data_IF_332712735622
#
_entry.id   IF_332712735622
#
_cell.length_a   1.000
_cell.length_b   1.000
_cell.length_c   1.000
_cell.angle_alpha   90.00
_cell.angle_beta   90.00
_cell.angle_gamma   90.00
#
_symmetry.space_group_name_H-M   'P 1'
#
loop_
_entity.id
_entity.type
_entity.pdbx_description
1 polymer ?
#
# COMPACT_ATOMS: atom_id res chain seq x y z
N UNK A 1 -0.01 6.78 -45.24
CA UNK A 1 -0.98 6.83 -44.81
C UNK A 1 -1.59 5.76 -44.25
N UNK A 2 -1.85 4.96 -43.86
CA UNK A 2 -3.22 4.04 -43.36
C UNK A 2 -3.85 4.50 -43.01
N UNK A 3 -4.82 4.79 -43.23
CA UNK A 3 -6.23 5.05 -42.65
C UNK A 3 -7.05 3.72 -42.63
N UNK A 4 -6.68 3.16 -41.53
CA UNK A 4 -7.00 1.90 -40.54
C UNK A 4 -8.15 2.07 -39.80
N UNK A 5 -9.35 1.81 -40.59
CA UNK A 5 -10.62 2.62 -39.83
C UNK A 5 -10.52 1.30 -38.44
N UNK A 6 -9.57 2.15 -37.86
CA UNK A 6 -10.15 1.53 -36.34
C UNK A 6 -11.18 2.20 -35.52
N UNK A 7 -12.29 1.24 -35.75
CA UNK A 7 -13.58 1.15 -34.48
C UNK A 7 -13.79 1.02 -33.20
N UNK A 8 -14.43 1.45 -32.63
CA UNK A 8 -14.59 1.36 -30.76
C UNK A 8 -14.72 -0.34 -31.11
N UNK A 9 -15.47 -1.05 -31.55
CA UNK A 9 -15.39 -2.32 -31.54
C UNK A 9 -13.97 -3.23 -31.62
N UNK A 10 -13.25 -2.75 -32.79
CA UNK A 10 -11.95 -3.40 -33.13
C UNK A 10 -10.85 -2.81 -31.68
N UNK A 11 -11.03 -1.68 -31.25
CA UNK A 11 -9.98 -0.84 -29.82
C UNK A 11 -10.63 -2.53 -28.79
N UNK A 12 -11.99 -2.05 -28.14
CA UNK A 12 -12.44 -2.62 -27.35
C UNK A 12 -11.92 -4.24 -27.28
N UNK A 13 -12.08 -5.10 -28.44
CA UNK A 13 -11.46 -6.68 -28.87
C UNK A 13 -10.16 -6.64 -28.67
N UNK A 14 -9.16 -5.67 -29.32
CA UNK A 14 -7.82 -5.80 -28.95
C UNK A 14 -7.35 -5.25 -27.97
N UNK A 15 -8.22 -4.30 -27.05
CA UNK A 15 -7.51 -4.51 -25.58
C UNK A 15 -8.04 -5.57 -24.49
N UNK A 16 -9.07 -6.22 -24.54
CA UNK A 16 -9.54 -7.51 -23.77
C UNK A 16 -9.16 -8.98 -24.12
N UNK A 17 -8.46 -9.23 -25.59
CA UNK A 17 -8.37 -10.02 -26.57
C UNK A 17 -6.77 -10.25 -25.87
N UNK A 18 -6.01 -11.57 -26.88
CA UNK A 18 -4.58 -11.90 -26.27
C UNK A 18 -4.02 -11.31 -27.21
N UNK A 19 -4.10 -10.95 -28.23
CA UNK A 19 -3.64 -10.76 -29.35
C UNK A 19 -2.79 -9.75 -29.73
N UNK A 20 -2.72 -8.59 -28.68
CA UNK A 20 -1.85 -7.89 -28.66
C UNK A 20 -0.56 -7.95 -27.14
N UNK A 21 0.65 -7.44 -27.49
CA UNK A 21 1.61 -7.19 -26.41
C UNK A 21 1.20 -6.65 -25.85
N UNK A 22 1.86 -6.22 -24.35
CA UNK A 22 2.15 -5.43 -23.25
C UNK A 22 1.95 -3.94 -23.93
N UNK A 23 2.98 -3.76 -24.58
CA UNK A 23 3.01 -2.83 -25.21
C UNK A 23 2.25 -1.99 -26.34
N UNK A 24 1.84 -3.06 -27.32
CA UNK A 24 0.86 -2.44 -28.27
C UNK A 24 -0.33 -2.17 -27.20
N UNK A 25 -0.83 -3.20 -26.72
CA UNK A 25 -2.37 -2.91 -25.19
C UNK A 25 -2.22 -1.35 -25.20
N UNK A 26 -1.09 -0.75 -24.51
CA UNK A 26 -1.15 0.53 -23.58
C UNK A 26 -0.65 1.27 -24.72
N UNK A 27 0.15 1.51 -25.21
CA UNK A 27 -0.55 1.85 -26.62
C UNK A 27 -1.94 2.33 -27.77
N UNK A 28 -2.35 1.46 -27.75
CA UNK A 28 -3.69 1.28 -28.53
C UNK A 28 -4.34 2.38 -27.00
N UNK A 29 -4.41 1.88 -26.46
CA UNK A 29 -5.31 2.38 -25.20
C UNK A 29 -4.87 4.15 -24.97
N UNK A 30 -4.04 4.29 -24.93
CA UNK A 30 -3.28 5.97 -24.92
C UNK A 30 -3.57 6.52 -26.80
N UNK A 31 -3.84 5.95 -27.53
CA UNK A 31 -3.80 6.40 -28.77
C UNK A 31 -5.54 6.55 -28.64
N UNK A 32 -6.31 5.29 -28.41
CA UNK A 32 -7.87 5.54 -28.63
C UNK A 32 -8.24 6.79 -27.52
N UNK A 33 -7.76 6.95 -26.55
CA UNK A 33 -7.90 7.66 -25.23
C UNK A 33 -8.04 9.04 -25.63
N UNK A 34 -6.48 9.56 -27.04
CA UNK A 34 -6.19 11.00 -27.31
C UNK A 34 -6.65 11.55 -27.99
N UNK A 35 -7.18 10.41 -28.92
CA UNK A 35 -8.67 10.50 -30.47
C UNK A 35 -9.91 10.78 -30.09
N UNK A 36 -10.03 12.60 -30.59
CA UNK A 36 -10.81 12.71 -30.63
C UNK A 36 -12.17 12.59 -31.50
N UNK A 37 -11.80 12.23 -32.73
CA UNK A 37 -11.97 11.88 -34.02
C UNK A 37 -12.84 10.44 -33.98
N UNK A 38 -12.51 9.50 -33.06
CA UNK A 38 -12.75 8.28 -32.87
C UNK A 38 -14.41 8.45 -31.83
N UNK A 39 -15.31 7.97 -32.64
CA UNK A 39 -16.52 7.34 -32.19
C UNK A 39 -16.21 6.22 -30.96
N UNK A 40 -16.90 6.51 -29.46
CA UNK A 40 -16.34 5.53 -28.27
C UNK A 40 -16.79 5.78 -27.73
N UNK A 41 -18.12 5.68 -27.77
CA UNK A 41 -19.00 5.72 -26.41
C UNK A 41 -18.77 5.11 -25.27
N UNK A 42 -18.52 6.31 -23.99
CA UNK A 42 -18.13 6.36 -22.95
C UNK A 42 -16.69 6.26 -22.78
N UNK A 43 -15.74 6.54 -23.61
CA UNK A 43 -14.50 5.99 -24.23
C UNK A 43 -13.81 6.06 -23.10
N UNK A 44 -14.30 7.41 -21.56
CA UNK A 44 -13.30 7.27 -20.90
C UNK A 44 -13.20 6.45 -19.61
N UNK A 45 -14.58 5.52 -19.08
CA UNK A 45 -15.11 5.00 -18.82
C UNK A 45 -14.74 3.75 -18.54
N UNK A 46 -14.78 2.96 -20.26
CA UNK A 46 -14.22 1.88 -20.69
C UNK A 46 -12.70 1.38 -20.30
N UNK A 47 -12.08 2.63 -20.65
CA UNK A 47 -10.65 2.43 -21.07
C UNK A 47 -10.00 2.53 -19.13
N UNK A 48 -11.17 3.05 -18.45
CA UNK A 48 -10.73 3.22 -16.95
C UNK A 48 -10.56 2.06 -16.17
N UNK A 49 -12.00 1.64 -16.92
CA UNK A 49 -12.46 0.01 -15.77
C UNK A 49 -11.37 -1.24 -17.00
N UNK A 50 -11.03 -0.91 -17.93
CA UNK A 50 -10.62 -1.56 -18.54
C UNK A 50 -8.64 -1.82 -18.10
N UNK A 51 -8.55 -0.42 -17.86
CA UNK A 51 -6.59 -0.20 -16.89
C UNK A 51 -6.65 -0.43 -15.62
N UNK A 52 -7.74 -0.59 -14.61
CA UNK A 52 -7.97 -1.11 -13.62
C UNK A 52 -7.72 -2.95 -13.51
N UNK A 53 -8.73 -3.56 -14.77
CA UNK A 53 -8.37 -5.06 -14.81
C UNK A 53 -7.29 -5.63 -15.50
N UNK A 54 -6.66 -4.86 -16.43
CA UNK A 54 -5.13 -4.86 -16.33
C UNK A 54 -4.07 -4.88 -15.63
N UNK A 55 -3.78 -3.84 -14.77
CA UNK A 55 -3.43 -4.08 -13.40
C UNK A 55 -3.48 -4.95 -12.55
N UNK A 56 -4.41 -5.74 -12.18
CA UNK A 56 -4.53 -6.57 -11.25
C UNK A 56 -4.51 -7.83 -12.07
N UNK A 57 -4.11 -8.50 -13.70
CA UNK A 57 -3.60 -9.56 -14.25
C UNK A 57 -2.53 -9.57 -13.96
N UNK A 58 -2.09 -9.91 -12.69
CA UNK A 58 -0.80 -9.73 -12.75
C UNK A 58 -0.25 -11.58 -12.22
N UNK A 59 0.07 -12.09 -13.40
CA UNK A 59 0.40 -13.18 -13.87
C UNK A 59 2.11 -13.17 -13.92
N UNK A 60 2.20 -14.00 -12.37
CA UNK A 60 3.83 -14.10 -12.15
C UNK A 60 4.64 -15.07 -12.89
N UNK A 61 4.43 -15.42 -14.03
CA UNK A 61 5.16 -16.05 -14.51
C UNK A 61 5.85 -15.28 -15.37
N UNK A 62 6.10 -14.00 -15.88
CA UNK A 62 6.92 -13.07 -16.43
C UNK A 62 6.38 -11.69 -15.94
N UNK A 63 7.88 -11.15 -15.54
CA UNK A 63 7.70 -9.32 -15.18
C UNK A 63 7.54 -8.90 -16.41
N UNK A 64 8.15 -9.30 -17.24
CA UNK A 64 7.69 -8.46 -18.66
C UNK A 64 6.44 -8.17 -19.47
N UNK A 65 5.82 -9.31 -18.73
CA UNK A 65 4.06 -9.48 -19.26
C UNK A 65 3.14 -8.74 -18.34
N UNK A 66 3.62 -8.41 -17.54
CA UNK A 66 3.14 -8.01 -16.36
C UNK A 66 2.90 -6.28 -16.30
N UNK A 67 1.78 -5.93 -16.19
CA UNK A 67 1.33 -4.52 -16.63
C UNK A 67 1.68 -3.45 -15.44
N UNK A 68 1.35 -3.96 -14.08
CA UNK A 68 1.50 -3.85 -12.76
C UNK A 68 2.99 -2.97 -12.78
N UNK A 69 3.64 -4.05 -13.31
CA UNK A 69 5.67 -3.63 -13.46
C UNK A 69 5.85 -2.40 -14.82
N UNK A 70 4.64 -2.31 -15.34
CA UNK A 70 4.47 -1.54 -16.63
C UNK A 70 4.96 0.27 -15.98
N UNK A 71 6.24 1.04 -16.18
CA UNK A 71 5.48 2.57 -15.99
C UNK A 71 4.39 3.10 -16.86
N UNK A 72 4.18 2.35 -18.52
CA UNK A 72 3.61 3.27 -19.04
C UNK A 72 1.80 3.44 -18.60
N UNK A 73 1.66 1.90 -17.96
CA UNK A 73 0.50 1.70 -17.35
C UNK A 73 -0.18 2.70 -16.37
N UNK A 74 0.57 2.80 -15.18
CA UNK A 74 0.86 3.80 -14.30
C UNK A 74 0.39 5.35 -14.88
N UNK A 75 1.46 5.49 -15.94
CA UNK A 75 1.09 6.97 -16.25
C UNK A 75 -0.02 7.27 -17.15
N UNK A 76 -0.57 5.94 -17.78
CA UNK A 76 -2.19 6.22 -18.25
C UNK A 76 -2.97 6.24 -16.93
N UNK A 77 -2.83 5.51 -16.34
CA UNK A 77 -3.86 5.34 -15.38
C UNK A 77 -3.99 6.73 -13.75
N UNK A 78 -2.75 7.21 -13.87
CA UNK A 78 -2.77 8.86 -13.34
C UNK A 78 -3.30 9.36 -14.21
N UNK A 79 -3.25 9.87 -15.41
CA UNK A 79 -3.82 10.52 -16.30
C UNK A 79 -5.24 10.67 -16.61
N UNK A 80 -6.01 9.26 -16.40
CA UNK A 80 -7.47 9.00 -16.15
C UNK A 80 -7.76 9.09 -14.60
N UNK A 81 -7.45 8.90 -13.47
CA UNK A 81 -7.45 9.51 -12.49
C UNK A 81 -7.45 10.99 -12.52
N UNK A 82 -6.37 11.95 -12.60
CA UNK A 82 -6.71 13.21 -12.94
C UNK A 82 -7.59 14.03 -13.81
N UNK A 83 -7.84 13.04 -14.53
CA UNK A 83 -9.23 13.61 -15.53
C UNK A 83 -10.43 13.40 -14.76
N UNK A 84 -10.97 12.29 -14.05
CA UNK A 84 -11.81 12.26 -13.41
C UNK A 84 -11.86 12.65 -12.03
N UNK A 85 -10.60 13.29 -11.25
CA UNK A 85 -10.69 13.75 -10.62
C UNK A 85 -10.73 15.47 -10.86
N UNK A 86 -10.34 16.24 -11.93
CA UNK A 86 -10.71 17.25 -12.47
C UNK A 86 -12.21 17.64 -12.65
N UNK A 87 -13.05 16.77 -13.92
CA UNK A 87 -14.63 16.54 -13.93
C UNK A 87 -15.40 16.30 -12.24
N UNK A 88 -14.89 16.04 -11.79
CA UNK A 88 -15.38 15.58 -10.12
C UNK A 88 -15.87 17.48 -9.44
N UNK A 89 -14.62 18.01 -9.92
CA UNK A 89 -14.71 19.49 -9.28
C UNK A 89 -15.57 19.92 -10.21
N UNK A 90 -15.74 19.94 -11.73
CA UNK A 90 -16.11 20.75 -12.84
C UNK A 90 -17.35 20.26 -12.75
N UNK A 91 -17.53 19.21 -12.71
CA UNK A 91 -19.46 18.78 -12.97
C UNK A 91 -20.19 18.07 -11.89
N UNK A 92 -19.21 18.16 -10.55
CA UNK A 92 -20.10 17.33 -9.46
C UNK A 92 -20.59 16.29 -9.85
N UNK A 93 -19.99 15.24 -10.94
CA UNK A 93 -20.41 14.04 -10.77
C UNK A 93 -19.24 13.15 -10.18
N UNK A 94 -19.81 12.06 -9.36
CA UNK A 94 -18.32 11.34 -8.60
C UNK A 94 -17.01 10.52 -9.86
N UNK A 95 -16.42 10.26 -9.31
CA UNK A 95 -15.69 9.46 -10.46
C UNK A 95 -15.98 7.97 -10.44
N UNK A 96 -15.95 7.43 -11.35
CA UNK A 96 -16.48 5.75 -11.74
C UNK A 96 -15.83 4.97 -11.02
N UNK A 97 -16.95 3.99 -10.22
CA UNK A 97 -16.81 2.93 -9.20
C UNK A 97 -15.82 1.91 -9.31
N UNK A 98 -15.11 1.99 -8.23
CA UNK A 98 -13.51 0.79 -8.82
C UNK A 98 -14.20 -0.50 -7.70
N UNK A 99 -13.98 -1.34 -8.23
CA UNK A 99 -14.55 -2.73 -8.15
C UNK A 99 -13.78 -3.79 -8.02
N UNK A 100 -12.62 -3.15 -8.15
CA UNK A 100 -11.35 -4.49 -8.14
C UNK A 100 -10.34 -3.58 -7.55
N UNK A 101 -9.15 -4.80 -6.68
CA UNK A 101 -8.28 -4.52 -5.73
C UNK A 101 -6.80 -4.11 -6.04
N UNK A 102 -7.34 -2.91 -5.82
CA UNK A 102 -6.15 -2.04 -7.00
C UNK A 102 -5.31 -1.99 -5.53
N UNK A 103 -5.18 -1.83 -4.23
CA UNK A 103 -4.19 -1.85 -3.44
C UNK A 103 -3.40 -3.45 -3.41
N UNK A 104 -4.09 -4.25 -3.71
CA UNK A 104 -3.39 -5.43 -3.75
C UNK A 104 -2.19 -5.53 -5.37
N UNK A 105 -2.52 -4.83 -6.05
CA UNK A 105 -1.22 -4.70 -6.98
C UNK A 105 -0.15 -3.62 -6.56
N UNK A 106 -0.82 -2.56 -5.51
CA UNK A 106 0.44 -1.82 -5.10
C UNK A 106 1.55 -2.41 -4.21
N UNK A 107 0.51 -3.90 -3.34
CA UNK A 107 1.44 -4.97 -2.34
C UNK A 107 2.32 -5.49 -3.28
N UNK A 108 1.62 -6.09 -4.39
CA UNK A 108 2.38 -6.73 -5.35
C UNK A 108 3.72 -6.10 -6.02
N UNK A 109 3.20 -4.66 -6.24
CA UNK A 109 4.98 -3.62 -7.14
C UNK A 109 4.93 -3.73 -5.87
N UNK A 110 5.24 -3.58 -4.32
CA UNK A 110 6.08 -3.13 -3.53
C UNK A 110 7.03 -4.12 -3.32
N UNK A 111 6.67 -5.76 -3.63
CA UNK A 111 7.07 -6.92 -2.84
C UNK A 111 7.75 -7.13 -4.40
N UNK A 112 7.59 -6.96 -5.57
CA UNK A 112 8.37 -6.81 -6.85
C UNK A 112 9.60 -6.16 -6.65
N UNK A 113 9.63 -4.54 -6.51
CA UNK A 113 10.78 -3.90 -6.30
C UNK A 113 11.98 -4.74 -4.86
N UNK A 114 11.35 -5.40 -3.94
CA UNK A 114 12.26 -6.09 -3.36
C UNK A 114 13.07 -7.03 -3.93
N UNK A 115 13.44 -7.39 -5.29
CA UNK A 115 13.00 -8.44 -6.14
C UNK A 115 14.58 -7.77 -7.16
N UNK A 116 14.07 -6.72 -7.55
CA UNK A 116 15.03 -6.01 -8.95
C UNK A 116 15.97 -5.21 -8.16
N UNK A 117 17.01 -5.52 -9.07
CA UNK A 117 18.15 -4.53 -9.08
C UNK A 117 18.57 -3.57 -9.76
N UNK A 118 17.63 -2.90 -10.60
CA UNK A 118 17.37 -1.61 -11.45
C UNK A 118 16.57 -0.85 -10.93
N UNK A 119 17.68 0.18 -10.00
CA UNK A 119 17.01 1.34 -9.14
C UNK A 119 16.27 2.35 -9.93
N UNK A 120 16.48 2.86 -11.30
CA UNK A 120 16.01 3.89 -11.94
C UNK A 120 14.76 3.23 -12.55
N UNK A 121 14.26 2.51 -12.89
CA UNK A 121 13.52 1.97 -13.46
C UNK A 121 12.33 1.67 -12.24
N UNK A 122 12.64 1.92 -10.79
CA UNK A 122 12.42 1.84 -9.72
C UNK A 122 11.35 2.99 -9.25
N UNK A 123 13.20 3.96 -9.38
CA UNK A 123 12.15 5.65 -9.06
C UNK A 123 11.18 5.63 -9.77
N UNK A 124 11.29 5.52 -11.21
CA UNK A 124 10.03 6.35 -11.81
C UNK A 124 8.79 5.71 -11.86
N UNK A 125 8.63 4.49 -11.81
CA UNK A 125 7.51 3.51 -11.47
C UNK A 125 7.11 4.09 -9.96
N UNK A 126 7.79 4.14 -8.85
CA UNK A 126 7.62 5.07 -7.45
C UNK A 126 6.71 6.42 -7.74
N UNK A 127 7.55 7.19 -8.49
CA UNK A 127 6.83 8.35 -8.68
C UNK A 127 5.48 8.87 -9.49
N UNK A 128 5.43 7.56 -10.32
CA UNK A 128 4.08 8.09 -11.57
C UNK A 128 3.02 7.27 -9.48
N UNK A 129 3.66 5.78 -9.48
CA UNK A 129 2.48 5.17 -8.31
C UNK A 129 2.31 6.27 -7.16
N UNK A 130 3.04 7.33 -6.29
CA UNK A 130 2.63 7.78 -5.93
C UNK A 130 1.43 8.85 -6.27
N UNK A 131 2.07 9.22 -7.46
CA UNK A 131 0.99 10.14 -7.67
C UNK A 131 -0.79 9.83 -8.01
N UNK A 132 -0.74 8.39 -8.44
CA UNK A 132 -2.03 7.34 -8.82
C UNK A 132 -2.08 7.14 -7.20
N UNK A 133 -1.62 6.90 -6.34
CA UNK A 133 -2.22 6.90 -4.94
C UNK A 133 -2.92 7.89 -4.41
N UNK A 134 -1.99 8.89 -4.32
CA UNK A 134 -2.55 10.08 -3.78
C UNK A 134 -3.60 10.31 -3.90
N UNK A 135 -4.32 10.58 -5.54
CA UNK A 135 -5.39 10.65 -6.04
C UNK A 135 -6.39 9.70 -5.74
N UNK A 136 -5.77 8.42 -5.67
CA UNK A 136 -7.12 7.37 -5.62
C UNK A 136 -7.48 7.34 -3.90
N UNK A 137 -6.33 7.41 -3.54
CA UNK A 137 -6.93 7.47 -1.94
C UNK A 137 -7.39 8.78 -1.37
N UNK A 138 -7.80 9.78 -2.46
CA UNK A 138 -8.02 11.04 -2.22
C UNK A 138 -9.48 11.26 -1.36
N UNK A 139 -10.34 12.71 -0.81
CA UNK A 139 -11.17 12.49 -0.68
C UNK A 139 -12.25 12.37 -1.53
N UNK A 140 -11.92 12.80 -3.43
CA UNK A 140 -12.49 12.49 -4.31
C UNK A 140 -12.73 11.45 -5.03
N UNK A 141 -12.22 10.53 -4.56
CA UNK A 141 -12.30 8.90 -4.93
C UNK A 141 -12.98 8.19 -3.99
N UNK A 142 -13.46 9.09 -2.77
CA UNK A 142 -13.69 8.32 -1.30
C UNK A 142 -15.02 7.28 -1.38
N UNK A 143 -15.67 7.67 -2.05
CA UNK A 143 -16.92 6.88 -2.58
C UNK A 143 -16.59 5.99 -3.73
N UNK A 144 -16.04 6.17 -4.47
CA UNK A 144 -15.37 5.55 -5.28
C UNK A 144 -14.38 4.01 -5.16
N UNK A 145 -13.66 4.34 -4.56
CA UNK A 145 -12.87 3.40 -3.81
C UNK A 145 -12.14 3.29 -2.66
N UNK A 146 -13.16 1.94 -1.92
CA UNK A 146 -12.48 1.80 -0.90
C UNK A 146 -12.13 0.62 -0.11
N UNK A 147 -10.39 0.34 -0.09
CA UNK A 147 -9.96 -0.71 0.42
C UNK A 147 -10.50 -1.21 1.69
N UNK A 148 -10.32 -2.66 1.89
CA UNK A 148 -10.45 -2.99 3.61
C UNK A 148 -9.69 -2.73 4.41
N UNK A 149 -9.75 -3.08 5.52
CA UNK A 149 -8.72 -2.61 6.96
C UNK A 149 -7.72 -3.78 6.22
N UNK A 150 -7.75 -5.17 6.44
CA UNK A 150 -7.19 -6.24 6.03
C UNK A 150 -6.22 -6.05 4.64
N UNK A 151 -6.76 -5.63 3.65
CA UNK A 151 -6.14 -5.14 2.14
C UNK A 151 -5.34 -4.11 2.49
N UNK A 152 -5.24 -2.79 3.27
CA UNK A 152 -4.77 -2.08 3.78
C UNK A 152 -3.66 -2.39 4.92
N UNK A 153 -3.59 -3.43 5.53
CA UNK A 153 -2.90 -4.12 6.78
C UNK A 153 -1.53 -4.64 5.77
N UNK A 154 -2.10 -5.35 5.00
CA UNK A 154 -0.55 -6.67 3.75
C UNK A 154 -0.33 -5.40 3.24
N UNK A 155 -0.74 -4.56 2.64
CA UNK A 155 -0.17 -3.43 2.07
C UNK A 155 0.80 -2.82 2.95
N UNK A 156 0.79 -2.45 3.81
CA UNK A 156 1.55 -1.80 4.94
C UNK A 156 2.73 -2.37 5.57
N UNK A 157 2.26 -3.78 5.77
CA UNK A 157 3.23 -4.99 5.80
C UNK A 157 4.25 -4.85 5.27
N UNK A 158 3.75 -5.37 3.41
CA UNK A 158 4.83 -4.79 2.34
C UNK A 158 5.40 -3.52 2.73
N UNK A 159 4.86 -2.80 2.86
CA UNK A 159 5.34 -1.33 2.68
C UNK A 159 6.67 -1.21 3.39
N UNK A 160 6.64 -1.43 4.91
CA UNK A 160 7.24 -1.68 5.79
C UNK A 160 9.02 -2.45 5.76
N UNK A 161 8.28 -3.70 4.82
CA UNK A 161 9.70 -4.19 4.39
C UNK A 161 10.50 -4.02 2.99
N UNK A 162 9.57 -3.21 2.62
CA UNK A 162 10.30 -2.32 1.16
C UNK A 162 11.00 -1.31 1.55
N UNK A 163 10.65 -0.39 3.50
CA UNK A 163 11.32 0.69 3.51
C UNK A 163 12.40 0.06 4.01
N UNK A 164 12.47 -1.00 5.51
CA UNK A 164 13.42 -1.91 6.11
C UNK A 164 14.96 -2.03 4.97
N UNK A 165 14.34 -2.58 3.83
CA UNK A 165 15.33 -3.36 2.83
C UNK A 165 16.02 -2.26 2.26
N UNK A 166 15.36 -1.46 1.88
CA UNK A 166 15.95 0.61 0.99
C UNK A 166 16.61 0.76 2.49
N UNK A 167 16.19 1.21 3.07
CA UNK A 167 17.18 1.94 4.77
C UNK A 167 18.36 1.48 4.96
N UNK A 168 18.14 0.29 5.09
CA UNK A 168 19.52 -1.16 5.04
C UNK A 168 20.37 -0.97 4.12
N UNK A 169 19.76 -1.13 2.85
CA UNK A 169 21.39 -1.11 1.90
C UNK A 169 21.54 0.26 1.01
N UNK A 170 22.79 0.89 2.30
CA UNK A 170 23.47 2.02 2.28
C UNK A 170 23.79 2.57 0.98
N UNK A 171 24.38 1.66 -0.10
CA UNK A 171 24.59 1.74 -1.36
C UNK A 171 24.19 2.19 -2.56
N UNK A 172 22.72 1.51 -2.58
CA UNK A 172 21.89 1.45 -3.60
C UNK A 172 20.72 2.19 -3.62
N UNK A 173 20.59 2.74 -2.40
CA UNK A 173 19.14 3.28 -1.72
C UNK A 173 18.46 4.43 -2.02
N UNK A 174 19.77 5.85 -1.84
CA UNK A 174 19.01 6.76 -1.98
C UNK A 174 17.83 7.62 -3.32
N UNK A 175 18.02 6.67 -4.62
CA UNK A 175 16.99 7.00 -6.04
C UNK A 175 15.52 7.19 -5.65
N UNK A 176 15.14 5.78 -5.39
CA UNK A 176 14.13 5.36 -4.74
C UNK A 176 13.94 5.65 -3.49
N UNK A 177 14.37 5.63 -2.33
CA UNK A 177 14.25 6.21 -0.86
C UNK A 177 13.05 7.24 -0.73
N UNK A 178 13.09 8.78 -1.66
CA UNK A 178 12.12 9.64 -2.11
C UNK A 178 10.81 9.17 -1.86
N UNK A 179 10.65 9.18 -3.56
CA UNK A 179 9.63 8.24 -3.89
C UNK A 179 8.70 7.27 -3.11
N UNK A 180 9.71 6.67 -2.52
CA UNK A 180 8.95 5.58 -1.41
C UNK A 180 8.51 5.97 -0.42
N UNK A 181 9.34 7.06 0.34
CA UNK A 181 8.17 7.75 1.45
C UNK A 181 7.21 8.40 1.16
N UNK A 182 7.39 9.35 0.03
CA UNK A 182 5.98 9.82 -0.68
C UNK A 182 4.90 8.44 -0.66
N UNK A 183 5.15 7.58 -1.25
CA UNK A 183 4.18 6.47 -1.22
C UNK A 183 3.67 5.79 0.73
N UNK A 184 5.10 6.09 1.20
CA UNK A 184 4.56 5.81 3.00
C UNK A 184 3.64 6.78 3.12
N UNK A 185 4.18 7.63 3.20
CA UNK A 185 3.18 9.06 3.78
C UNK A 185 1.84 8.77 3.38
N UNK A 186 1.20 8.33 1.90
CA UNK A 186 -0.30 8.62 2.05
C UNK A 186 -0.65 7.68 2.29
N UNK A 187 -0.01 6.17 2.13
CA UNK A 187 -0.73 4.85 3.12
C UNK A 187 -0.51 4.87 4.23
N UNK A 188 -0.05 5.27 4.96
CA UNK A 188 0.58 5.74 6.91
C UNK A 188 -0.79 6.54 7.16
N UNK A 189 -0.82 8.01 6.06
CA UNK A 189 -2.13 9.01 6.49
C UNK A 189 -3.48 7.40 6.56
N UNK A 190 -4.08 6.87 5.14
CA UNK A 190 -5.05 6.22 5.17
C UNK A 190 -5.06 5.65 5.99
N UNK A 191 -4.10 4.32 6.44
CA UNK A 191 -4.15 3.08 7.32
C UNK A 191 -4.77 4.12 9.07
N UNK A 192 -3.61 4.90 8.78
CA UNK A 192 -4.05 5.51 10.38
C UNK A 192 -5.63 6.32 10.32
N UNK A 193 -6.54 6.54 9.76
CA UNK A 193 -7.76 6.76 9.48
C UNK A 193 -8.42 5.49 9.59
N UNK A 194 -8.30 4.58 9.01
CA UNK A 194 -9.12 3.08 9.04
C UNK A 194 -9.04 2.23 10.11
N UNK A 195 -7.60 2.95 11.05
CA UNK A 195 -7.64 2.09 12.06
C UNK A 195 -8.65 2.86 13.46
N UNK A 196 -8.73 3.97 13.07
CA UNK A 196 -10.10 4.84 13.91
C UNK A 196 -11.18 4.42 13.91
N UNK A 197 -11.49 3.73 12.40
CA UNK A 197 -13.07 3.73 11.76
C UNK A 197 -13.19 2.07 11.99
N UNK A 198 -12.02 1.61 12.71
CA UNK A 198 -12.82 -0.14 12.53
C UNK A 198 -13.62 -0.38 13.79
N UNK A 199 -14.73 -1.11 13.14
CA UNK A 199 -15.62 -1.66 14.61
C UNK A 199 -15.15 -2.68 15.25
N UNK A 200 -13.52 -2.98 14.65
CA UNK A 200 -13.44 -4.44 15.19
C UNK A 200 -11.69 -4.41 15.73
N UNK A 201 -11.63 -3.83 17.18
CA UNK A 201 -10.77 -2.86 17.33
C UNK A 201 -9.78 -4.11 17.93
N UNK A 202 -9.98 -4.99 18.47
CA UNK A 202 -9.16 -6.25 19.00
C UNK A 202 -8.36 -7.44 17.54
N UNK A 203 -9.51 -7.24 16.34
CA UNK A 203 -8.12 -7.87 15.29
C UNK A 203 -7.36 -7.14 14.64
N UNK A 204 -7.36 -5.47 15.03
CA UNK A 204 -6.33 -4.38 14.46
C UNK A 204 -5.04 -4.51 15.71
N UNK A 205 -5.82 -4.83 16.64
CA UNK A 205 -4.52 -4.97 17.82
C UNK A 205 -3.92 -5.87 17.22
N UNK A 206 -4.47 -7.25 17.17
CA UNK A 206 -3.71 -8.15 16.82
C UNK A 206 -3.05 -8.91 15.54
N UNK A 207 -3.86 -8.09 14.24
CA UNK A 207 -2.61 -7.60 13.54
C UNK A 207 -2.11 -6.66 12.74
N UNK A 208 -2.05 -5.76 14.01
CA UNK A 208 -0.50 -4.61 14.32
C UNK A 208 0.68 -5.76 15.10
N UNK A 209 -0.01 -5.95 15.94
CA UNK A 209 1.28 -6.93 16.93
C UNK A 209 1.38 -8.01 16.89
N UNK A 210 0.80 -9.37 16.01
CA UNK A 210 1.60 -10.03 15.12
C UNK A 210 2.25 -10.20 14.69
N UNK A 211 1.71 -9.11 13.31
CA UNK A 211 2.62 -8.92 12.08
C UNK A 211 3.42 -7.98 11.72
N UNK A 212 3.19 -6.83 12.24
CA UNK A 212 3.79 -5.49 11.49
C UNK A 212 4.51 -4.77 12.63
N UNK A 213 4.02 -5.09 13.88
CA UNK A 213 4.78 -4.34 15.05
C UNK A 213 6.42 -3.96 15.36
N UNK A 214 6.57 -5.43 15.06
CA UNK A 214 8.59 -5.02 14.97
C UNK A 214 8.84 -4.53 13.79
N UNK A 215 8.08 -4.70 12.74
CA UNK A 215 8.64 -3.86 11.27
C UNK A 215 8.87 -2.17 11.75
N UNK A 216 7.14 -1.92 12.14
CA UNK A 216 7.22 -0.70 12.18
C UNK A 216 8.28 0.32 13.73
N UNK A 217 8.71 -0.94 14.62
CA UNK A 217 9.71 0.23 15.34
C UNK A 217 10.51 0.06 14.64
N UNK A 218 11.58 -0.70 14.04
CA UNK A 218 12.58 -0.71 13.25
C UNK A 218 12.52 0.80 12.17
N UNK A 219 11.45 0.55 10.72
CA UNK A 219 11.35 1.52 9.99
C UNK A 219 11.54 3.34 11.36
N UNK A 220 10.60 2.67 12.36
CA UNK A 220 10.80 4.28 12.98
C UNK A 220 12.10 5.20 13.38
N UNK A 221 13.03 4.12 13.86
CA UNK A 221 14.11 4.14 14.77
C UNK A 221 15.06 4.34 13.35
N UNK A 222 15.29 3.77 12.51
CA UNK A 222 16.38 3.69 11.34
C UNK A 222 15.55 4.76 10.59
N UNK A 223 14.65 5.29 9.99
CA UNK A 223 13.93 5.95 8.63
C UNK A 223 14.83 7.68 9.20
N UNK A 224 15.22 7.76 10.84
CA UNK A 224 15.44 8.91 10.67
C UNK A 224 16.98 9.50 10.68
N UNK A 225 18.03 8.34 10.59
CA UNK A 225 18.95 8.25 9.56
C UNK A 225 19.17 8.96 8.03
N UNK A 226 18.09 8.81 7.53
CA UNK A 226 18.38 9.07 6.21
C UNK A 226 18.23 10.51 5.37
N UNK A 227 18.71 10.41 4.59
CA UNK A 227 19.11 11.99 3.87
C UNK A 227 17.35 12.89 3.92
N UNK A 228 16.24 12.34 4.03
CA UNK A 228 15.39 13.25 3.82
C UNK A 228 14.46 13.80 4.88
N UNK A 229 15.00 14.52 5.97
CA UNK A 229 14.64 14.57 7.64
C UNK A 229 13.58 14.98 7.16
N UNK A 230 12.70 15.54 6.98
CA UNK A 230 11.09 16.73 7.18
C UNK A 230 9.99 14.88 7.04
N UNK A 231 9.99 14.53 5.84
CA UNK A 231 9.29 13.44 5.19
C UNK A 231 9.98 12.73 6.46
N UNK A 232 10.81 11.77 6.53
CA UNK A 232 11.58 10.83 7.14
C UNK A 232 10.89 11.25 9.40
N UNK A 233 10.96 12.42 9.33
CA UNK A 233 10.24 12.55 10.77
C UNK A 233 9.20 12.60 10.30
N UNK A 234 8.18 12.99 9.81
CA UNK A 234 6.94 13.04 9.55
C UNK A 234 6.11 11.60 9.57
N UNK A 235 6.52 10.68 8.92
CA UNK A 235 6.48 9.13 8.83
C UNK A 235 6.69 8.73 10.11
N UNK A 236 7.62 8.98 10.66
CA UNK A 236 8.28 8.60 12.23
C UNK A 236 6.95 8.57 13.45
N UNK A 237 6.78 9.88 12.92
CA UNK A 237 5.55 10.08 13.84
C UNK A 237 4.28 9.75 13.41
N UNK A 238 4.18 9.51 12.05
CA UNK A 238 3.10 8.70 11.78
C UNK A 238 3.00 7.14 12.38
N UNK A 239 4.06 6.53 11.66
CA UNK A 239 4.16 4.92 12.58
C UNK A 239 3.82 5.24 13.98
N UNK A 240 4.32 6.47 14.84
CA UNK A 240 4.08 6.14 16.01
C UNK A 240 2.79 6.59 16.88
N UNK A 241 2.49 7.47 15.90
CA UNK A 241 0.81 7.35 15.76
C UNK A 241 0.04 6.41 16.18
N UNK A 242 0.44 5.63 14.92
CA UNK A 242 -0.57 4.53 14.52
C UNK A 242 0.02 3.12 15.43
N UNK A 243 0.78 3.16 16.10
CA UNK A 243 1.25 2.45 17.75
C UNK A 243 0.16 2.61 18.47
N UNK A 244 0.33 3.82 18.84
CA UNK A 244 -0.36 4.36 20.49
C UNK A 244 -1.84 4.14 19.94
N UNK A 245 -2.09 4.21 18.60
CA UNK A 245 -3.74 4.36 18.50
C UNK A 245 -4.33 2.75 18.60
N UNK A 246 -3.38 1.92 18.14
CA UNK A 246 -3.52 0.33 18.38
C UNK A 246 -3.04 0.20 19.19
N UNK A 247 -2.57 0.44 20.10
CA UNK A 247 -2.06 -0.22 21.33
C UNK A 247 -2.75 0.45 22.67
N UNK A 248 -3.25 1.37 22.41
CA UNK A 248 -3.92 2.29 23.69
C UNK A 248 -4.94 2.85 23.56
N UNK A 249 -5.83 1.82 22.61
CA UNK A 249 -7.41 2.23 21.67
C UNK A 249 -7.90 1.82 23.57
N UNK A 250 -9.21 2.72 23.84
CA UNK A 250 -9.87 2.54 25.02
C UNK A 250 -10.43 1.25 24.80
N UNK A 251 -10.85 0.57 24.15
CA UNK A 251 -11.24 -0.88 24.34
C UNK A 251 -10.09 -1.89 24.73
N UNK A 252 -8.84 -1.82 24.31
CA UNK A 252 -7.76 -2.79 24.66
C UNK A 252 -7.51 -2.28 26.05
N UNK A 253 -7.18 -0.75 26.08
CA UNK A 253 -6.95 -0.50 28.01
C UNK A 253 -7.61 -1.00 28.66
N UNK A 254 -8.73 -1.08 28.73
CA UNK A 254 -9.90 -1.44 29.68
C UNK A 254 -9.08 -3.30 30.23
N UNK A 255 -8.59 -4.22 28.61
CA UNK A 255 -8.02 -5.56 28.74
C UNK A 255 -7.02 -5.14 29.65
N UNK A 256 -5.86 -4.37 29.32
CA UNK A 256 -4.74 -4.52 30.10
C UNK A 256 -4.78 -4.48 31.76
N UNK A 257 -6.10 -3.90 31.72
CA UNK A 257 -6.13 -3.49 33.62
C UNK A 257 -6.74 -5.06 34.11
N UNK A 258 -7.48 -5.69 33.20
CA UNK A 258 -8.03 -6.92 33.28
C UNK A 258 -6.94 -8.19 33.30
N UNK A 259 -6.12 -8.24 32.92
CA UNK A 259 -4.60 -9.19 32.85
C UNK A 259 -3.63 -8.97 34.32
N UNK A 260 -3.50 -7.35 34.19
CA UNK A 260 -2.59 -7.09 35.08
C UNK A 260 -2.86 -7.00 36.76
N UNK A 261 -4.28 -6.68 37.02
CA UNK A 261 -4.88 -6.58 38.29
C UNK A 261 -5.21 -8.78 39.30
N UNK A 262 -5.14 -9.39 38.56
CA UNK A 262 -5.03 -10.82 38.06
C UNK A 262 -3.49 -11.11 38.55
N UNK A 263 -3.04 -11.20 38.10
CA UNK A 263 -1.27 -10.69 38.77
C UNK A 263 -1.16 -10.96 40.13
N UNK A 264 -1.44 -9.40 40.27
CA UNK A 264 -1.44 -9.23 42.13
C UNK A 264 -2.07 -9.71 43.12
N UNK A 265 -3.02 -10.67 42.71
CA UNK A 265 -4.31 -10.89 43.63
C UNK A 265 -4.19 -12.63 43.59
N UNK A 266 -3.36 -12.90 43.13
CA UNK A 266 -2.74 -14.57 42.96
C UNK A 266 -1.93 -15.36 43.68
N UNK A 267 -1.82 -14.82 44.68
CA UNK A 267 -0.86 -15.69 45.86
C UNK A 267 -1.98 -16.48 46.27
N UNK A 268 -1.56 -18.23 45.73
CA UNK A 268 -2.17 -19.62 46.03
C UNK A 268 -3.96 -19.73 44.72
N UNK A 269 -3.43 -20.90 44.50
CA UNK A 269 -4.51 -21.92 43.43
C UNK A 269 -4.39 -21.63 42.45
N UNK A 270 -3.41 -22.65 41.75
CA UNK A 270 -3.70 -23.39 40.66
C UNK A 270 -5.26 -22.85 39.58
N UNK A 271 -5.21 -22.23 38.18
CA UNK A 271 -5.76 -22.69 37.25
C UNK A 271 -4.84 -22.16 35.83
N UNK A 272 -3.71 -22.90 35.78
CA UNK A 272 -2.63 -22.85 34.67
C UNK A 272 -3.29 -23.11 32.90
N UNK A 273 -4.45 -22.56 33.05
CA UNK A 273 -5.13 -22.46 31.47
C UNK A 273 -6.06 -21.51 30.95
N UNK A 274 -6.68 -20.54 31.57
CA UNK A 274 -7.47 -19.63 30.85
C UNK A 274 -6.75 -17.94 30.82
N UNK A 275 -5.67 -18.01 31.41
CA UNK A 275 -4.27 -16.82 30.87
C UNK A 275 -4.25 -16.75 29.57
N UNK A 276 -3.84 -17.24 28.87
CA UNK A 276 -3.38 -17.38 27.65
C UNK A 276 -4.48 -17.19 26.56
N UNK A 277 -5.70 -16.74 26.56
CA UNK A 277 -6.41 -16.10 25.75
C UNK A 277 -6.87 -15.11 25.66
N UNK A 278 -6.38 -13.97 26.49
CA UNK A 278 -6.16 -12.40 26.17
C UNK A 278 -5.20 -12.31 25.00
N UNK A 279 -6.11 -11.43 24.08
CA UNK A 279 -5.21 -10.91 22.53
C UNK A 279 -4.42 -9.89 23.44
N UNK A 280 -4.34 -9.39 24.33
CA UNK A 280 -3.56 -8.45 24.43
C UNK A 280 -2.14 -9.03 25.64
N UNK A 281 -2.42 -10.08 25.86
CA UNK A 281 -1.16 -11.16 26.40
C UNK A 281 0.01 -10.85 25.22
N UNK A 282 -0.55 -11.45 23.81
CA UNK A 282 0.19 -11.64 22.48
C UNK A 282 1.18 -10.49 22.42
N UNK A 283 1.11 -9.36 22.75
CA UNK A 283 2.14 -8.05 22.84
C UNK A 283 3.19 -8.70 23.58
N UNK A 284 2.88 -8.63 24.84
CA UNK A 284 4.09 -9.08 25.99
C UNK A 284 5.25 -10.14 25.33
N UNK A 285 3.95 -11.19 24.82
CA UNK A 285 4.62 -12.57 23.88
C UNK A 285 5.71 -12.06 22.94
N UNK A 286 4.73 -10.75 22.14
CA UNK A 286 5.92 -10.90 21.37
C UNK A 286 6.88 -9.62 21.38
N UNK A 287 6.75 -8.57 22.63
CA UNK A 287 7.74 -7.75 23.00
C UNK A 287 9.17 -9.02 23.66
N UNK A 288 9.29 -9.84 24.38
CA UNK A 288 9.60 -10.75 24.71
C UNK A 288 10.18 -11.62 23.47
N UNK A 289 9.63 -12.07 22.59
CA UNK A 289 10.45 -12.79 21.26
C UNK A 289 11.20 -11.49 20.77
N UNK A 290 10.99 -10.13 20.34
CA UNK A 290 11.92 -9.03 20.06
C UNK A 290 12.70 -9.03 20.99
N UNK A 291 12.46 -8.98 22.16
CA UNK A 291 14.14 -8.82 23.39
C UNK A 291 14.89 -10.09 23.45
N UNK A 292 14.35 -11.31 22.99
CA UNK A 292 15.08 -12.21 22.78
C UNK A 292 15.97 -12.83 21.55
N UNK A 293 15.38 -12.33 20.54
CA UNK A 293 15.73 -12.68 18.92
C UNK A 293 17.05 -11.38 18.94
N UNK A 294 18.40 -12.12 18.49
CA UNK A 294 19.62 -11.13 18.47
C UNK A 294 19.28 -10.89 17.32
N UNK A 295 18.61 -11.43 16.04
CA UNK A 295 18.51 -10.37 14.64
C UNK A 295 18.15 -9.87 14.92
N UNK A 296 16.50 -9.37 15.49
CA UNK A 296 15.60 -8.01 15.44
C UNK A 296 16.35 -7.08 16.40
N UNK A 297 16.93 -7.79 17.63
CA UNK A 297 17.85 -6.75 18.66
C UNK A 297 18.78 -6.23 17.42
N UNK A 298 19.63 -6.81 16.30
CA UNK A 298 20.39 -6.14 15.94
C UNK A 298 19.89 -5.26 14.51
N UNK A 299 18.42 -5.13 14.28
CA UNK A 299 17.95 -4.29 13.12
C UNK A 299 17.35 -3.13 14.13
N UNK A 300 17.16 -3.31 15.42
CA UNK A 300 16.52 -2.25 16.50
C UNK A 300 18.07 -1.63 17.21
N UNK A 301 19.26 -2.12 16.67
CA UNK A 301 20.09 -1.36 17.03
C UNK A 301 21.06 0.15 16.70
N UNK A 302 21.39 0.49 17.03
CA UNK A 302 22.13 1.98 16.06
C UNK A 302 23.63 1.85 15.63
N UNK A 303 24.09 0.84 16.12
CA UNK A 303 25.72 0.62 16.51
C UNK A 303 25.84 -0.18 14.99
N UNK A 304 25.26 -0.25 14.01
CA UNK A 304 25.58 -1.22 12.33
C UNK A 304 25.27 -0.23 11.47
N UNK A 305 26.71 0.84 11.23
CA UNK A 305 26.74 1.48 9.66
C UNK A 305 28.07 0.94 9.19
#
# INVERSE_FOLDING_TARGET
>A
MKNNDLSSEKIAKALKGAGLSVQDRILTATEAWSNNQLFFPNKDDFLFEWLCTALIKTKVKSSTECAAFQIAYWRLFHQLLAHYHQRAHTTQKPPPAIRVQLIAVITALLGHLNTTNHDDDAKDILLELYACVDLLLSPTFSLSYRPTFEQMSTTIDQLMDTLMRVINNNKQSTAMLGPLLKVAHVLLIRYSTQLTQTANQRKSFTTIVEKILAKFLCVRRRILLVPFHELAQTISNQVTDIIVKALFHPDVVMEYTSVLKKDTSSTQQQSSSKNKNSYVAKLFEELSRLLENKKDQHWMSLTSC
#
